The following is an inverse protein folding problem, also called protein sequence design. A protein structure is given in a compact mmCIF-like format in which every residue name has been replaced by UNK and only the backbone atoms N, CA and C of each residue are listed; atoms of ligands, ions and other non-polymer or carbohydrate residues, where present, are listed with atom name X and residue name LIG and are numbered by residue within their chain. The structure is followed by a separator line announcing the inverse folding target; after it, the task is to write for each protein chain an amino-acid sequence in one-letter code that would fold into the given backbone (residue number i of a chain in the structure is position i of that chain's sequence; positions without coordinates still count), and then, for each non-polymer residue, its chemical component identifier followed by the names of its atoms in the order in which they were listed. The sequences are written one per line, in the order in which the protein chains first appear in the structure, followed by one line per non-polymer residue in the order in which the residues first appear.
data_IF_354332819913
#
_entry.id   IF_354332819913
#
_cell.length_a   1.000
_cell.length_b   1.000
_cell.length_c   1.000
_cell.angle_alpha   90.00
_cell.angle_beta   90.00
_cell.angle_gamma   90.00
#
_symmetry.space_group_name_H-M   'P 1'
#
loop_
_entity.id
_entity.type
_entity.pdbx_description
1 polymer ?
#
# COMPACT_ATOMS: atom_id res chain seq x y z
N UNK A 1 -14.96 28.43 10.35
CA UNK A 1 -13.43 28.78 11.38
C UNK A 1 -13.19 26.98 11.20
N UNK A 2 -11.72 26.70 11.45
CA UNK A 2 -11.42 25.53 11.79
C UNK A 2 -12.08 24.59 12.57
N UNK A 3 -12.43 23.40 12.65
CA UNK A 3 -12.67 22.47 13.33
C UNK A 3 -12.05 21.73 13.85
N UNK A 4 -11.74 21.17 15.44
CA UNK A 4 -10.85 20.69 16.16
C UNK A 4 -11.14 19.68 17.06
N UNK A 5 -10.41 18.86 17.14
CA UNK A 5 -11.01 17.48 18.48
C UNK A 5 -10.22 17.28 19.26
N UNK A 6 -10.74 17.14 20.33
CA UNK A 6 -10.22 17.09 21.80
C UNK A 6 -10.69 15.64 22.43
N UNK A 7 -10.09 15.12 23.27
CA UNK A 7 -9.61 14.08 23.52
C UNK A 7 -9.53 14.98 25.33
N UNK A 8 -10.21 14.15 26.32
CA UNK A 8 -9.66 14.20 27.76
C UNK A 8 -9.06 12.57 27.76
N UNK A 9 -7.86 12.52 28.62
CA UNK A 9 -6.96 11.52 29.45
C UNK A 9 -8.02 10.82 29.90
N UNK A 10 -8.69 11.71 31.52
CA UNK A 10 -9.24 11.13 32.24
C UNK A 10 -10.91 10.45 31.82
N UNK A 11 -11.95 11.21 31.38
CA UNK A 11 -13.10 10.36 31.02
C UNK A 11 -13.19 10.75 29.45
N UNK A 12 -11.77 10.34 28.89
CA UNK A 12 -12.09 9.79 27.43
C UNK A 12 -13.23 10.40 26.48
N UNK A 13 -13.76 11.41 26.70
CA UNK A 13 -14.48 11.79 26.12
C UNK A 13 -13.98 12.42 25.05
N UNK A 14 -14.54 12.28 23.73
CA UNK A 14 -14.27 12.88 22.28
C UNK A 14 -14.84 14.19 22.02
N UNK A 15 -14.73 15.29 21.74
CA UNK A 15 -15.55 16.61 21.04
C UNK A 15 -14.58 17.31 20.49
N UNK A 16 -15.49 17.51 19.20
CA UNK A 16 -15.17 18.55 18.49
C UNK A 16 -16.48 20.14 18.65
N UNK A 17 -14.77 21.08 18.16
CA UNK A 17 -15.26 22.47 18.55
C UNK A 17 -14.70 23.45 17.88
N UNK A 18 -15.41 24.15 17.29
CA UNK A 18 -15.16 25.35 16.24
C UNK A 18 -14.04 26.60 16.97
N UNK A 19 -12.95 26.41 16.71
CA UNK A 19 -12.06 27.35 16.99
C UNK A 19 -11.26 28.02 16.20
N UNK A 20 -11.13 29.72 16.68
CA UNK A 20 -10.46 30.39 15.46
C UNK A 20 -8.77 30.10 15.79
N UNK A 21 -8.48 30.28 14.85
CA UNK A 21 -6.35 29.77 14.94
C UNK A 21 -5.93 30.61 15.68
N UNK A 22 -6.63 31.74 15.98
CA UNK A 22 -5.95 32.96 17.18
C UNK A 22 -6.49 32.83 18.38
N UNK A 23 -7.00 31.70 18.90
CA UNK A 23 -7.39 31.54 20.11
C UNK A 23 -6.55 30.83 20.95
N UNK A 24 -6.47 30.39 22.32
CA UNK A 24 -5.74 29.76 23.10
C UNK A 24 -6.58 28.72 23.31
N UNK A 25 -5.93 27.47 23.01
CA UNK A 25 -6.16 25.99 23.14
C UNK A 25 -7.30 26.09 24.10
N UNK A 26 -8.27 25.27 24.55
CA UNK A 26 -9.27 24.99 25.56
C UNK A 26 -8.16 23.74 26.54
N UNK A 27 -8.10 24.01 27.39
CA UNK A 27 -7.27 23.18 28.37
C UNK A 27 -7.73 22.23 29.76
N UNK A 28 -8.87 22.32 29.52
CA UNK A 28 -10.51 22.35 30.88
C UNK A 28 -11.33 21.52 30.18
N UNK A 29 -11.48 20.17 30.45
CA UNK A 29 -12.95 19.68 29.78
C UNK A 29 -14.19 20.07 30.23
N UNK A 30 -14.93 19.90 29.80
CA UNK A 30 -16.17 20.69 29.70
C UNK A 30 -17.28 19.79 30.62
N UNK A 31 -17.01 18.15 30.85
CA UNK A 31 -17.66 17.56 31.48
C UNK A 31 -17.30 16.82 32.32
N UNK A 32 -15.97 16.74 33.16
CA UNK A 32 -15.13 16.16 34.12
C UNK A 32 -14.54 17.43 34.83
N UNK A 33 -14.12 18.29 33.86
CA UNK A 33 -13.84 19.75 34.91
C UNK A 33 -12.10 19.42 34.82
N UNK A 34 -11.27 18.36 34.35
CA UNK A 34 -9.94 17.85 34.40
C UNK A 34 -9.43 18.80 33.59
N UNK A 35 -8.22 18.97 33.86
CA UNK A 35 -7.19 19.74 33.17
C UNK A 35 -6.00 19.27 32.10
N UNK A 36 -6.48 17.55 31.99
CA UNK A 36 -6.25 16.69 31.14
C UNK A 36 -6.85 16.97 29.47
N UNK A 37 -7.20 17.71 28.97
CA UNK A 37 -8.03 18.22 27.74
C UNK A 37 -6.92 18.51 26.73
N UNK A 38 -6.75 17.90 25.86
CA UNK A 38 -5.72 18.16 24.78
C UNK A 38 -6.64 17.95 23.24
N UNK A 39 -5.65 18.59 22.01
CA UNK A 39 -6.32 18.74 20.73
C UNK A 39 -5.84 17.23 19.95
N UNK A 40 -6.49 16.39 19.24
CA UNK A 40 -6.08 15.43 18.45
C UNK A 40 -5.69 16.16 17.13
N UNK A 41 -4.52 15.78 16.96
CA UNK A 41 -4.27 16.25 15.68
C UNK A 41 -4.89 14.72 14.56
N UNK A 42 -5.62 15.28 13.63
CA UNK A 42 -6.01 14.33 12.73
C UNK A 42 -4.88 14.24 11.46
N UNK A 43 -4.82 12.49 11.49
CA UNK A 43 -3.75 12.28 10.43
C UNK A 43 -4.34 12.98 9.20
N UNK A 44 -3.72 13.23 8.30
CA UNK A 44 -3.72 13.66 6.74
C UNK A 44 -3.94 11.94 6.19
N UNK A 45 -4.70 12.10 5.84
CA UNK A 45 -5.18 10.80 4.87
C UNK A 45 -3.72 10.50 3.95
N UNK A 46 -2.27 10.08 4.74
CA UNK A 46 -1.07 8.99 3.83
C UNK A 46 -1.60 8.09 3.28
N UNK A 47 -1.33 8.02 2.04
CA UNK A 47 -1.77 6.75 1.32
C UNK A 47 -0.67 5.86 2.35
N UNK A 48 -1.62 4.92 2.55
CA UNK A 48 -0.57 3.65 3.18
C UNK A 48 0.32 3.07 2.00
N UNK A 49 1.41 3.18 2.04
CA UNK A 49 2.54 2.64 1.28
C UNK A 49 2.04 0.99 1.09
N UNK A 50 1.27 0.68 -0.32
CA UNK A 50 0.93 -0.36 -1.06
C UNK A 50 2.32 -1.07 -0.73
N UNK A 51 2.42 -2.42 0.12
CA UNK A 51 2.93 -3.47 -0.45
C UNK A 51 2.83 -3.74 -1.23
N UNK A 52 3.58 -4.09 -2.20
CA UNK A 52 3.75 -4.08 -3.88
C UNK A 52 3.78 -5.68 -3.85
N UNK A 53 2.33 -6.46 -3.59
CA UNK A 53 2.88 -8.02 -4.17
C UNK A 53 3.44 -8.41 -5.05
N UNK A 54 4.52 -9.40 -5.32
CA UNK A 54 5.33 -9.49 -6.55
C UNK A 54 3.77 -9.51 -7.55
N UNK A 55 3.50 -9.21 -8.71
CA UNK A 55 3.00 -9.65 -9.64
C UNK A 55 3.34 -10.86 -10.86
N UNK A 56 2.53 -11.39 -10.45
CA UNK A 56 2.17 -13.01 -11.33
C UNK A 56 1.91 -12.96 -12.47
N UNK A 57 2.50 -13.09 -13.69
CA UNK A 57 2.45 -12.98 -15.03
C UNK A 57 1.94 -14.21 -15.67
N UNK A 58 0.66 -14.26 -15.09
CA UNK A 58 -0.27 -16.13 -15.36
C UNK A 58 -0.64 -15.95 -16.98
N UNK A 59 -0.58 -14.90 -17.72
CA UNK A 59 -1.00 -14.79 -19.19
C UNK A 59 0.38 -15.30 -19.96
N UNK A 60 1.52 -15.29 -19.44
CA UNK A 60 2.92 -15.64 -19.76
C UNK A 60 3.36 -16.75 -19.23
N UNK A 61 2.25 -17.69 -18.70
CA UNK A 61 2.86 -19.20 -17.81
C UNK A 61 3.69 -20.01 -19.24
N UNK A 62 4.49 -20.29 -18.50
CA UNK A 62 5.64 -21.66 -19.50
C UNK A 62 5.06 -23.15 -19.22
N UNK A 63 4.72 -23.93 -19.45
CA UNK A 63 4.65 -25.51 -19.38
C UNK A 63 5.90 -26.66 -19.53
N UNK A 64 6.79 -26.01 -20.59
CA UNK A 64 7.83 -26.68 -21.02
C UNK A 64 8.87 -26.05 -20.35
N UNK A 65 10.17 -26.97 -20.07
CA UNK A 65 11.61 -26.89 -18.89
C UNK A 65 12.63 -25.81 -19.93
N UNK A 66 12.25 -26.45 -21.30
CA UNK A 66 13.23 -25.77 -22.32
C UNK A 66 12.53 -23.92 -22.16
N UNK A 67 11.29 -23.95 -22.79
CA UNK A 67 10.72 -22.15 -22.56
C UNK A 67 11.12 -21.51 -21.65
N UNK A 68 10.95 -22.42 -20.20
CA UNK A 68 11.13 -21.73 -19.21
C UNK A 68 12.79 -20.97 -18.70
N UNK A 69 13.74 -22.17 -19.03
CA UNK A 69 14.98 -21.70 -19.50
C UNK A 69 15.66 -20.72 -20.43
N UNK A 70 15.26 -20.78 -21.48
CA UNK A 70 15.16 -19.67 -22.41
C UNK A 70 14.72 -18.48 -22.01
N UNK A 71 13.72 -18.21 -21.49
CA UNK A 71 12.65 -16.94 -20.77
C UNK A 71 13.92 -16.74 -20.36
N UNK A 72 14.58 -17.19 -18.70
CA UNK A 72 15.12 -16.89 -17.90
C UNK A 72 16.52 -16.63 -18.88
N UNK A 73 17.30 -17.40 -19.59
CA UNK A 73 18.14 -16.34 -20.40
C UNK A 73 18.45 -15.06 -20.86
N UNK A 74 16.85 -14.64 -21.81
CA UNK A 74 16.13 -13.80 -21.96
C UNK A 74 15.89 -12.65 -21.09
N UNK A 75 15.57 -12.56 -19.79
CA UNK A 75 14.94 -11.98 -19.00
C UNK A 75 15.80 -12.32 -17.64
N UNK A 76 17.13 -12.31 -16.67
CA UNK A 76 17.65 -13.03 -15.91
C UNK A 76 17.17 -12.04 -14.45
N UNK A 77 16.12 -10.68 -14.65
CA UNK A 77 15.82 -10.19 -13.45
C UNK A 77 14.07 -10.49 -13.14
N UNK A 78 14.10 -11.43 -14.38
CA UNK A 78 12.70 -11.94 -13.58
C UNK A 78 12.71 -13.76 -12.71
N UNK A 79 11.62 -13.66 -11.74
CA UNK A 79 12.09 -15.16 -11.46
C UNK A 79 11.11 -15.87 -11.62
N UNK A 80 11.58 -17.06 -12.16
CA UNK A 80 10.16 -18.07 -12.59
C UNK A 80 10.82 -19.23 -11.23
N UNK A 81 9.97 -20.31 -10.95
CA UNK A 81 10.01 -21.27 -10.54
C UNK A 81 10.12 -22.79 -10.94
N UNK A 82 10.95 -23.41 -10.91
CA UNK A 82 11.69 -24.34 -11.35
C UNK A 82 11.40 -26.06 -11.20
N UNK A 83 10.13 -25.68 -10.03
CA UNK A 83 10.08 -27.15 -9.46
C UNK A 83 8.53 -27.45 -9.80
N UNK A 84 8.53 -28.58 -10.17
CA UNK A 84 6.93 -28.83 -10.67
C UNK A 84 5.94 -29.12 -9.80
N UNK A 85 6.27 -29.15 -8.57
CA UNK A 85 5.02 -29.78 -7.83
C UNK A 85 4.52 -27.84 -7.15
N UNK A 86 5.09 -26.86 -7.60
CA UNK A 86 4.88 -25.45 -7.18
C UNK A 86 3.42 -25.29 -8.01
N UNK A 87 2.25 -24.95 -7.80
CA UNK A 87 1.38 -24.24 -8.41
C UNK A 87 1.86 -22.77 -9.51
N UNK A 88 2.92 -22.41 -9.15
CA UNK A 88 3.95 -21.12 -9.71
C UNK A 88 5.13 -21.51 -10.91
N UNK A 89 5.03 -23.11 -10.87
CA UNK A 89 5.85 -23.64 -12.06
C UNK A 89 6.08 -23.01 -12.87
N UNK A 90 7.08 -22.08 -13.80
CA UNK A 90 6.98 -21.54 -15.33
C UNK A 90 5.56 -20.52 -15.25
N UNK A 91 5.59 -19.82 -14.00
CA UNK A 91 5.06 -18.32 -13.85
C UNK A 91 5.96 -17.51 -13.63
N UNK A 92 6.51 -16.41 -14.49
CA UNK A 92 7.10 -15.35 -14.44
C UNK A 92 6.72 -14.54 -13.35
N UNK A 93 7.52 -14.08 -12.33
CA UNK A 93 7.49 -13.28 -11.44
C UNK A 93 8.10 -12.05 -11.60
N UNK A 94 7.35 -10.67 -11.52
CA UNK A 94 7.86 -9.32 -11.61
C UNK A 94 7.89 -8.56 -10.01
N UNK A 95 8.56 -8.11 -9.36
CA UNK A 95 8.94 -7.30 -8.51
C UNK A 95 8.13 -5.82 -8.43
N UNK A 96 8.38 -5.26 -9.48
CA UNK A 96 7.71 -3.94 -10.30
C UNK A 96 6.53 -4.35 -11.74
N UNK A 97 5.68 -3.21 -11.13
CA UNK A 97 4.70 -2.72 -12.20
C UNK A 97 5.90 -2.76 -13.75
N UNK A 98 6.79 -1.63 -13.70
CA UNK A 98 7.89 -1.52 -14.88
C UNK A 98 7.87 -2.96 -15.22
N UNK A 99 8.73 -3.55 -14.24
CA UNK A 99 9.40 -4.86 -14.90
C UNK A 99 8.62 -5.92 -15.75
N UNK A 100 7.50 -5.75 -15.39
CA UNK A 100 6.25 -6.88 -15.63
C UNK A 100 5.96 -5.93 -17.07
N UNK A 101 5.80 -4.77 -17.15
CA UNK A 101 5.78 -4.13 -18.33
C UNK A 101 6.85 -4.18 -19.63
N UNK A 102 7.88 -4.52 -19.08
CA UNK A 102 8.93 -4.72 -20.07
C UNK A 102 9.05 -6.28 -20.11
N UNK A 103 8.93 -7.13 -19.38
CA UNK A 103 8.49 -8.16 -20.19
C UNK A 103 7.54 -8.67 -21.39
N UNK A 104 6.01 -7.93 -20.73
CA UNK A 104 4.97 -8.51 -21.76
C UNK A 104 5.52 -7.65 -23.55
N UNK A 105 5.85 -6.18 -23.44
CA UNK A 105 6.58 -5.72 -24.83
C UNK A 105 7.20 -6.82 -25.08
N UNK A 106 8.37 -6.86 -25.03
CA UNK A 106 9.54 -8.32 -25.68
C UNK A 106 8.65 -9.26 -25.66
N UNK A 107 7.86 -9.87 -25.21
CA UNK A 107 6.73 -11.35 -25.69
C UNK A 107 5.62 -10.80 -26.75
N UNK A 108 5.42 -9.22 -27.05
CA UNK A 108 4.73 -8.90 -28.25
C UNK A 108 3.25 -8.75 -27.46
N UNK A 109 3.18 -8.98 -26.27
CA UNK A 109 1.33 -9.11 -25.43
C UNK A 109 1.69 -7.05 -25.75
N UNK A 110 1.02 -6.54 -26.33
CA UNK A 110 0.36 -5.28 -25.68
C UNK A 110 -0.91 -5.14 -25.12
N UNK A 111 -1.15 -4.99 -23.91
CA UNK A 111 -2.55 -4.90 -22.97
C UNK A 111 -3.31 -3.98 -23.95
N UNK A 112 -4.23 -4.10 -24.25
CA UNK A 112 -4.93 -3.02 -24.98
C UNK A 112 -5.65 -2.61 -23.75
N UNK A 113 -5.56 -1.34 -23.80
CA UNK A 113 -6.33 -0.22 -23.33
C UNK A 113 -7.63 -0.21 -22.94
#
# INVERSE_FOLDING_TARGET
MPLYDYTCDDCKCEYETFQRIKDESIKVCPICGSPTYHRVPTLPNTPMKEFQTPIEMNSVAMTYHQDIVDFKRQNPDVECSHDPKDPLYGVPIAKSRQEKLKVLDKVGFCEKN
#
